data_IF_383933474755
#
_entry.id   IF_383933474755
#
_cell.length_a   1.000
_cell.length_b   1.000
_cell.length_c   1.000
_cell.angle_alpha   90.00
_cell.angle_beta   90.00
_cell.angle_gamma   90.00
#
_symmetry.space_group_name_H-M   'P 1'
#
loop_
_entity.id
_entity.type
_entity.pdbx_description
1 polymer ?
#
# COMPACT_ATOMS: atom_id res chain seq x y z
N UNK A 1 -8.82 8.94 -25.77
CA UNK A 1 -10.24 9.24 -25.92
C UNK A 1 -11.15 7.97 -25.83
N UNK A 2 -10.68 6.90 -26.36
CA UNK A 2 -11.69 5.54 -26.82
C UNK A 2 -11.85 4.70 -25.67
N UNK A 3 -11.08 4.47 -25.13
CA UNK A 3 -11.23 3.78 -23.55
C UNK A 3 -12.61 4.53 -22.31
N UNK A 4 -11.84 6.02 -22.61
CA UNK A 4 -13.10 6.67 -21.71
C UNK A 4 -14.47 6.73 -22.51
N UNK A 5 -14.94 6.67 -23.52
CA UNK A 5 -16.10 6.52 -24.13
C UNK A 5 -16.22 5.59 -24.17
N UNK A 6 -15.87 4.77 -24.34
CA UNK A 6 -16.36 2.99 -24.35
C UNK A 6 -16.44 2.90 -22.31
N UNK A 7 -15.94 3.37 -21.46
CA UNK A 7 -16.50 3.23 -19.89
C UNK A 7 -17.70 4.48 -19.70
N UNK A 8 -17.40 5.50 -20.30
CA UNK A 8 -18.98 6.29 -20.10
C UNK A 8 -20.54 5.51 -20.84
N UNK A 9 -19.85 4.75 -21.53
CA UNK A 9 -20.74 4.25 -22.80
C UNK A 9 -21.29 2.92 -21.99
N UNK A 10 -20.76 2.20 -21.20
CA UNK A 10 -20.85 1.44 -20.41
C UNK A 10 -21.31 1.50 -19.29
N UNK A 11 -21.07 2.71 -18.62
CA UNK A 11 -21.68 3.47 -17.62
C UNK A 11 -22.99 3.84 -17.28
N UNK A 12 -23.26 4.44 -18.66
CA UNK A 12 -24.84 5.27 -18.74
C UNK A 12 -25.68 3.68 -19.75
N UNK A 13 -24.77 3.08 -20.13
CA UNK A 13 -25.89 1.95 -20.45
C UNK A 13 -26.36 0.33 -18.82
N UNK A 14 -25.62 0.82 -18.00
CA UNK A 14 -25.47 0.66 -16.64
C UNK A 14 -26.78 1.15 -15.87
N UNK A 15 -26.23 2.47 -15.91
CA UNK A 15 -27.61 3.11 -15.34
C UNK A 15 -28.76 3.51 -15.96
N UNK A 16 -28.97 3.38 -17.37
CA UNK A 16 -30.38 3.01 -18.24
C UNK A 16 -30.76 1.80 -17.88
N UNK A 17 -29.98 0.52 -17.67
CA UNK A 17 -30.81 -0.72 -17.35
C UNK A 17 -31.27 -1.01 -15.96
N UNK A 18 -30.21 -0.13 -14.89
CA UNK A 18 -30.71 -0.38 -13.73
C UNK A 18 -31.95 0.77 -12.61
N UNK A 19 -32.85 1.42 -14.01
CA UNK A 19 -33.34 2.14 -13.18
C UNK A 19 -34.85 1.29 -12.68
N UNK A 20 -34.94 0.16 -12.92
CA UNK A 20 -36.02 -0.93 -11.91
C UNK A 20 -35.06 -1.42 -11.27
N UNK A 21 -33.91 -1.97 -10.99
CA UNK A 21 -33.37 -2.63 -9.89
C UNK A 21 -32.12 -1.73 -9.35
N UNK A 22 -32.46 -1.01 -8.38
CA UNK A 22 -31.44 -0.20 -7.38
C UNK A 22 -30.15 -0.97 -6.92
N UNK A 23 -29.20 -1.61 -8.20
CA UNK A 23 -28.18 -2.48 -7.15
C UNK A 23 -27.34 -1.12 -8.26
N UNK A 24 -26.56 -0.98 -6.89
CA UNK A 24 -25.18 0.02 -7.20
C UNK A 24 -24.29 -0.80 -7.16
N UNK A 25 -23.51 -0.70 -8.17
CA UNK A 25 -22.11 -1.05 -8.29
C UNK A 25 -21.06 -0.28 -8.75
N UNK A 26 -20.18 -0.46 -7.45
CA UNK A 26 -18.94 0.56 -6.87
C UNK A 26 -17.31 -0.59 -7.39
N UNK A 27 -16.68 0.21 -8.65
CA UNK A 27 -15.18 -0.19 -9.08
C UNK A 27 -14.08 0.57 -7.84
N UNK A 28 -13.66 0.35 -7.16
CA UNK A 28 -12.54 0.43 -6.26
C UNK A 28 -11.54 -0.20 -6.78
N UNK A 29 -10.47 1.36 -6.91
CA UNK A 29 -8.93 0.69 -6.81
C UNK A 29 -8.06 0.68 -5.52
N UNK A 30 -7.00 -0.12 -5.74
CA UNK A 30 -6.41 -0.03 -4.84
C UNK A 30 -4.77 0.11 -5.02
N UNK A 31 -4.09 0.26 -3.70
CA UNK A 31 -2.79 0.01 -3.97
C UNK A 31 -1.93 -1.06 -3.23
N UNK A 32 -1.09 -1.88 -3.92
CA UNK A 32 -0.48 -2.74 -3.41
C UNK A 32 -0.58 -2.87 -1.74
N UNK A 33 0.06 -2.02 -1.57
CA UNK A 33 0.15 -2.15 -0.05
C UNK A 33 -1.20 -1.84 0.71
N UNK A 34 -2.40 -1.65 0.53
CA UNK A 34 -3.73 -1.58 0.67
C UNK A 34 -4.00 -2.54 1.29
N UNK A 35 -3.67 -3.78 -0.20
CA UNK A 35 -4.70 -4.77 0.13
C UNK A 35 -4.07 -5.91 1.16
N UNK A 36 -3.38 -5.60 1.57
CA UNK A 36 -2.73 -6.09 2.94
C UNK A 36 -3.43 -6.11 4.50
N UNK A 37 -4.25 -4.43 4.00
CA UNK A 37 -4.48 -3.78 5.36
C UNK A 37 -6.07 -3.91 5.65
N UNK A 38 -6.39 -3.20 7.01
CA UNK A 38 -7.79 -2.83 7.13
C UNK A 38 -8.62 -2.55 6.05
N UNK A 39 -8.45 -1.88 5.33
CA UNK A 39 -8.78 -1.42 3.85
C UNK A 39 -9.70 -2.15 3.42
N UNK A 40 -9.21 -3.68 3.04
CA UNK A 40 -9.86 -4.60 2.30
C UNK A 40 -11.25 -5.37 3.20
N UNK A 41 -10.91 -5.10 4.68
CA UNK A 41 -11.72 -5.58 5.58
C UNK A 41 -12.74 -5.05 5.67
N UNK A 42 -12.40 -3.54 5.57
CA UNK A 42 -13.60 -2.46 5.55
C UNK A 42 -14.40 -2.37 4.69
N UNK A 43 -13.90 -2.59 3.74
CA UNK A 43 -14.76 -2.72 2.17
C UNK A 43 -15.79 -3.83 1.97
N UNK A 44 -15.17 -4.58 2.48
CA UNK A 44 -15.90 -6.34 2.79
C UNK A 44 -17.13 -6.03 3.57
N UNK A 45 -16.90 -4.98 4.84
CA UNK A 45 -17.60 -4.92 5.97
C UNK A 45 -18.64 -3.93 5.02
N UNK A 46 -18.51 -2.83 4.61
CA UNK A 46 -19.80 -1.96 3.63
C UNK A 46 -20.59 -2.57 2.72
N UNK A 47 -20.06 -3.51 1.51
CA UNK A 47 -20.51 -4.28 1.39
C UNK A 47 -21.44 -5.08 1.78
N UNK A 48 -21.58 -6.01 3.20
CA UNK A 48 -22.46 -6.62 3.49
C UNK A 48 -23.20 -5.81 4.27
N UNK A 49 -23.47 -4.72 4.51
CA UNK A 49 -24.61 -3.40 5.04
C UNK A 49 -25.45 -3.32 3.82
N UNK A 50 -25.23 -3.69 3.10
CA UNK A 50 -26.34 -3.00 1.57
C UNK A 50 -26.53 -4.35 0.70
N UNK A 51 -27.40 -4.85 0.62
CA UNK A 51 -27.42 -6.63 -0.17
C UNK A 51 -27.27 -5.76 -1.66
N UNK A 52 -27.25 -4.28 -2.30
CA UNK A 52 -27.93 -3.79 -3.20
C UNK A 52 -26.35 -3.25 -3.62
N UNK A 53 -25.49 -3.06 -2.78
CA UNK A 53 -23.70 -2.55 -3.25
C UNK A 53 -23.32 -3.55 -3.52
N UNK A 54 -22.50 -4.05 -4.79
CA UNK A 54 -21.42 -4.88 -5.27
C UNK A 54 -20.51 -4.06 -5.64
N UNK A 55 -19.16 -4.81 -5.22
CA UNK A 55 -18.24 -3.77 -5.32
C UNK A 55 -16.86 -4.68 -5.87
N UNK A 56 -16.44 -4.48 -6.83
CA UNK A 56 -15.05 -4.78 -7.71
C UNK A 56 -14.02 -4.03 -7.28
N UNK A 57 -13.03 -4.70 -6.68
CA UNK A 57 -11.51 -4.35 -6.08
C UNK A 57 -10.64 -4.78 -7.08
N UNK A 58 -10.09 -3.78 -7.35
CA UNK A 58 -9.05 -3.79 -8.55
C UNK A 58 -8.06 -3.05 -7.52
N UNK A 59 -6.17 -3.91 -7.88
CA UNK A 59 -5.18 -3.57 -7.40
C UNK A 59 -3.99 -3.33 -8.46
N UNK A 60 -3.20 -1.90 -8.31
CA UNK A 60 -2.66 -1.36 -9.09
C UNK A 60 -1.82 -0.36 -8.97
N UNK A 61 -0.77 -0.08 -9.31
CA UNK A 61 0.09 1.59 -8.55
C UNK A 61 -0.75 2.65 -8.76
N UNK A 62 -0.23 3.39 -7.70
CA UNK A 62 -0.62 4.58 -7.64
C UNK A 62 -1.42 5.55 -9.02
N UNK A 63 -0.07 5.69 -9.88
CA UNK A 63 -0.34 6.18 -11.33
C UNK A 63 -1.17 5.13 -12.11
N UNK A 64 -1.56 4.30 -12.03
CA UNK A 64 -2.38 3.39 -13.02
C UNK A 64 -4.19 3.43 -12.47
N UNK A 65 -3.91 3.50 -10.99
CA UNK A 65 -5.05 4.19 -10.77
C UNK A 65 -5.67 5.54 -11.12
N UNK A 66 -4.68 6.53 -10.98
CA UNK A 66 -5.08 7.64 -11.50
C UNK A 66 -5.55 7.69 -12.98
N UNK A 67 -4.51 7.15 -13.56
CA UNK A 67 -5.28 6.54 -15.45
C UNK A 67 -6.57 6.49 -15.21
N UNK A 68 -6.73 5.19 -14.60
CA UNK A 68 -7.97 4.66 -14.13
C UNK A 68 -9.12 5.56 -14.46
N UNK A 69 -8.95 6.42 -12.91
CA UNK A 69 -9.91 6.98 -12.90
C UNK A 69 -10.18 7.97 -13.29
N UNK A 70 -9.26 8.85 -14.41
CA UNK A 70 -9.31 9.81 -15.71
C UNK A 70 -9.89 8.89 -16.92
N UNK A 71 -10.14 7.53 -17.14
CA UNK A 71 -10.28 7.24 -18.37
C UNK A 71 -11.99 6.21 -17.42
N UNK A 72 -12.45 6.45 -16.65
CA UNK A 72 -13.48 5.97 -15.82
C UNK A 72 -13.78 4.46 -15.61
N UNK A 73 -12.70 3.89 -15.79
CA UNK A 73 -12.40 2.17 -15.29
C UNK A 73 -13.01 2.24 -13.95
N UNK A 74 -12.22 2.98 -13.05
CA UNK A 74 -12.82 2.81 -11.60
C UNK A 74 -13.94 4.40 -11.37
N UNK A 75 -14.50 4.13 -10.11
CA UNK A 75 -14.81 4.98 -9.68
C UNK A 75 -14.76 6.08 -8.37
N UNK A 76 -13.41 4.99 -7.53
CA UNK A 76 -12.96 5.87 -6.39
C UNK A 76 -11.43 4.56 -6.79
N UNK A 77 -10.40 5.55 -5.95
CA UNK A 77 -9.25 4.90 -5.34
C UNK A 77 -8.63 4.89 -3.99
N UNK A 78 -8.06 3.83 -3.10
CA UNK A 78 -7.56 4.65 -2.24
C UNK A 78 -6.15 4.13 -2.46
N UNK A 79 -5.30 5.03 -1.98
CA UNK A 79 -4.05 5.24 -2.35
C UNK A 79 -3.25 5.48 -0.84
N UNK A 80 -2.31 5.17 -1.05
CA UNK A 80 -1.38 5.32 -0.27
C UNK A 80 -0.07 6.15 -1.04
N UNK A 81 0.03 7.42 0.51
CA UNK A 81 1.43 8.34 -0.16
C UNK A 81 0.93 8.66 -1.70
N UNK A 82 2.08 9.29 -2.40
CA UNK A 82 1.83 9.89 -3.96
C UNK A 82 0.88 11.39 -3.57
N UNK A 83 1.57 12.10 -4.95
CA UNK A 83 1.27 13.52 -5.33
C UNK A 83 -0.27 13.49 -5.44
N UNK A 84 -0.86 14.75 -4.62
CA UNK A 84 -2.14 15.41 -5.23
C UNK A 84 -2.58 14.88 -6.58
N UNK A 85 -3.04 14.49 -7.49
CA UNK A 85 -3.87 15.43 -8.74
C UNK A 85 -4.43 16.59 -8.71
N UNK A 86 -4.02 16.66 -9.93
CA UNK A 86 -5.05 18.60 -9.80
C UNK A 86 -6.18 17.89 -10.61
N UNK A 87 -7.69 18.82 -10.28
CA UNK A 87 -8.87 18.14 -10.74
C UNK A 87 -9.44 16.85 -10.12
N UNK A 88 -8.79 16.26 -9.37
CA UNK A 88 -9.28 14.94 -8.69
C UNK A 88 -9.68 15.38 -7.34
N UNK A 89 -10.77 15.30 -6.45
CA UNK A 89 -11.44 15.67 -5.25
C UNK A 89 -10.70 14.11 -4.36
N UNK A 90 -10.20 14.45 -3.36
CA UNK A 90 -9.35 13.75 -2.41
C UNK A 90 -9.86 14.04 -0.93
N UNK A 91 -9.93 12.81 -0.22
CA UNK A 91 -10.38 12.74 1.37
C UNK A 91 -8.87 12.26 2.06
N UNK A 92 -8.33 12.25 3.21
CA UNK A 92 -7.46 12.05 3.88
C UNK A 92 -8.26 11.01 4.98
N UNK A 93 -7.97 9.81 5.19
CA UNK A 93 -8.82 8.72 5.78
C UNK A 93 -7.45 8.00 6.93
N UNK A 94 -6.69 8.44 6.70
CA UNK A 94 -5.68 7.89 8.05
C UNK A 94 -4.16 8.17 7.70
N UNK A 95 -3.26 8.31 8.51
CA UNK A 95 -1.61 8.30 8.50
C UNK A 95 -1.41 6.84 9.14
N UNK A 96 -0.37 6.60 8.18
CA UNK A 96 0.76 4.93 8.39
C UNK A 96 2.36 5.78 8.59
N UNK A 97 3.17 4.77 8.73
CA UNK A 97 4.55 5.01 9.32
C UNK A 97 5.16 4.12 8.38
N UNK A 98 6.56 3.98 7.82
CA UNK A 98 7.60 3.01 7.83
C UNK A 98 8.47 2.46 8.63
N UNK A 99 8.28 0.67 8.62
CA UNK A 99 9.17 0.67 9.66
C UNK A 99 10.00 -0.67 9.51
N UNK A 100 10.94 -0.87 10.41
CA UNK A 100 11.67 -1.82 9.78
C UNK A 100 10.84 -3.33 10.45
N UNK A 101 10.69 -4.30 10.02
CA UNK A 101 10.13 -5.44 10.29
C UNK A 101 11.10 -6.98 9.85
N UNK A 102 11.35 -7.43 10.47
CA UNK A 102 12.00 -8.46 11.15
C UNK A 102 11.66 -9.90 11.57
N UNK A 103 12.46 -10.92 11.63
CA UNK A 103 12.01 -12.44 12.61
C UNK A 103 12.40 -11.32 13.67
N UNK A 104 11.50 -12.11 15.08
CA UNK A 104 11.78 -12.52 16.39
C UNK A 104 13.53 -12.88 16.67
N UNK A 105 13.64 -13.48 15.99
CA UNK A 105 15.02 -14.36 15.72
C UNK A 105 16.17 -13.24 15.37
N UNK A 106 15.99 -12.51 15.14
CA UNK A 106 16.87 -11.48 14.51
C UNK A 106 16.81 -10.53 15.86
N UNK A 107 18.55 -10.39 15.86
CA UNK A 107 19.02 -9.59 17.25
C UNK A 107 18.66 -8.74 17.26
N UNK A 108 18.31 -7.55 16.27
CA UNK A 108 17.95 -6.05 16.57
C UNK A 108 16.28 -6.15 16.68
N UNK A 109 15.87 -7.29 16.97
CA UNK A 109 14.29 -7.19 17.50
C UNK A 109 14.02 -6.97 18.89
N UNK A 110 15.05 -7.19 19.38
CA UNK A 110 15.12 -6.46 20.82
C UNK A 110 15.47 -5.40 21.40
N UNK A 111 16.21 -4.35 20.42
CA UNK A 111 16.06 -2.99 20.10
C UNK A 111 14.74 -2.47 20.87
N UNK A 112 14.96 -0.81 20.86
CA UNK A 112 14.31 0.09 21.07
C UNK A 112 13.10 0.75 19.24
N UNK A 113 14.61 0.30 18.87
CA UNK A 113 14.97 1.41 17.57
C UNK A 113 15.98 0.62 16.89
N UNK A 114 16.40 0.78 15.64
CA UNK A 114 17.28 0.29 14.51
C UNK A 114 17.65 1.38 14.28
N UNK A 115 18.92 1.21 13.82
CA UNK A 115 19.49 2.29 13.39
C UNK A 115 20.19 2.24 11.45
N UNK A 116 20.28 3.57 11.09
CA UNK A 116 20.76 3.59 9.55
C UNK A 116 21.72 2.41 9.36
N UNK A 117 22.80 2.44 10.07
CA UNK A 117 24.03 1.85 10.69
C UNK A 117 24.30 0.34 10.92
N UNK A 118 22.96 -0.07 11.61
CA UNK A 118 22.30 -1.47 11.65
C UNK A 118 22.20 -2.13 10.31
N UNK A 119 21.04 -1.16 9.76
CA UNK A 119 20.44 -1.54 8.39
C UNK A 119 21.29 -2.16 7.28
N UNK A 120 22.64 -1.36 7.33
CA UNK A 120 23.37 -1.70 6.05
C UNK A 120 24.29 -2.83 6.67
N UNK A 121 23.81 -3.02 7.57
CA UNK A 121 24.73 -4.93 7.66
C UNK A 121 23.58 -5.58 7.83
N UNK A 122 22.84 -5.60 7.63
CA UNK A 122 21.46 -6.47 7.35
C UNK A 122 21.16 -6.63 6.10
N UNK A 123 20.77 -7.98 5.67
CA UNK A 123 20.28 -8.80 4.47
C UNK A 123 18.89 -7.72 4.36
N UNK A 124 18.77 -7.14 3.20
CA UNK A 124 17.43 -6.59 2.65
C UNK A 124 16.56 -6.69 1.80
N UNK A 125 15.19 -7.05 2.22
CA UNK A 125 14.12 -7.46 1.42
C UNK A 125 13.55 -6.39 1.26
N UNK A 126 13.40 -5.88 -0.14
CA UNK A 126 12.50 -4.57 -0.33
C UNK A 126 11.32 -4.41 -1.30
N UNK A 127 10.54 -3.74 -1.42
CA UNK A 127 9.18 -3.64 -2.45
C UNK A 127 10.05 -3.10 -3.76
N UNK A 128 9.40 -3.50 -4.83
CA UNK A 128 9.63 -3.24 -6.08
C UNK A 128 10.37 -1.60 -5.90
N UNK A 129 11.01 -1.23 -7.18
CA UNK A 129 11.63 0.39 -6.80
C UNK A 129 9.96 1.81 -7.22
N UNK A 130 9.03 0.67 -8.26
CA UNK A 130 7.99 1.50 -8.55
C UNK A 130 6.79 1.53 -7.16
N UNK A 131 7.29 0.92 -6.08
CA UNK A 131 6.62 0.80 -5.05
C UNK A 131 6.50 2.33 -4.70
N UNK A 132 5.58 3.04 -4.15
CA UNK A 132 5.72 3.94 -2.83
C UNK A 132 6.29 3.86 -1.29
N UNK A 133 5.89 2.73 -0.78
CA UNK A 133 7.28 2.17 -0.05
C UNK A 133 8.61 2.32 -0.23
N UNK A 134 8.68 1.55 -1.51
CA UNK A 134 10.23 1.93 -1.57
C UNK A 134 10.80 3.37 -1.86
N UNK A 135 10.10 3.97 -2.64
CA UNK A 135 10.28 5.76 -3.48
C UNK A 135 10.48 6.12 -1.81
N UNK A 136 9.24 5.95 -0.92
CA UNK A 136 9.54 7.01 0.05
C UNK A 136 10.74 6.99 1.26
N UNK A 137 11.19 5.28 1.47
CA UNK A 137 12.48 4.89 1.86
C UNK A 137 13.78 5.49 1.36
N UNK A 138 13.80 5.23 0.17
CA UNK A 138 14.86 6.21 -0.64
C UNK A 138 14.64 7.67 -0.91
N UNK A 139 13.91 8.12 -0.95
CA UNK A 139 13.71 9.70 -1.17
C UNK A 139 14.11 10.08 0.35
N UNK A 140 14.01 9.74 1.11
CA UNK A 140 14.46 10.09 2.79
C UNK A 140 15.78 9.60 2.75
N UNK A 141 16.52 8.49 2.40
CA UNK A 141 17.67 8.43 2.61
C UNK A 141 18.52 9.45 1.69
N UNK A 142 17.99 10.02 0.68
CA UNK A 142 18.91 10.81 -0.13
C UNK A 142 18.61 12.30 0.77
N UNK A 143 17.56 12.34 1.57
CA UNK A 143 17.44 13.64 2.43
C UNK A 143 18.54 14.06 3.47
N UNK A 144 18.98 12.52 3.72
CA UNK A 144 20.11 12.50 4.38
C UNK A 144 21.31 12.54 4.15
N UNK A 145 21.66 12.66 2.87
CA UNK A 145 23.04 12.71 2.16
C UNK A 145 23.20 10.71 1.78
N UNK A 146 22.33 10.09 2.30
CA UNK A 146 22.65 8.66 1.87
C UNK A 146 22.06 7.98 0.77
N UNK A 147 22.43 6.64 0.46
CA UNK A 147 21.71 6.18 -1.08
C UNK A 147 21.54 4.56 -0.54
N UNK A 148 20.78 4.25 -1.44
CA UNK A 148 19.98 2.82 -0.99
C UNK A 148 21.40 1.63 -1.72
N UNK A 149 21.96 2.01 -2.43
CA UNK A 149 23.19 1.68 -2.86
C UNK A 149 24.25 1.57 -1.62
N UNK A 150 24.06 1.89 -0.49
CA UNK A 150 24.97 1.50 0.48
C UNK A 150 24.40 0.40 1.18
N UNK A 151 22.98 -0.42 0.97
CA UNK A 151 22.77 -1.20 1.55
C UNK A 151 22.71 -2.63 1.07
N UNK A 152 22.79 -3.42 1.57
CA UNK A 152 22.46 -5.14 0.94
C UNK A 152 21.55 -5.26 0.76
N UNK A 153 20.91 -5.10 -0.19
CA UNK A 153 19.46 -5.27 -0.88
C UNK A 153 19.44 -6.55 -1.66
N UNK A 154 19.54 -7.80 -1.13
CA UNK A 154 19.54 -9.05 -1.44
C UNK A 154 18.33 -9.57 -2.73
N UNK A 155 17.38 -9.10 -2.38
CA UNK A 155 15.38 -9.46 -2.79
C UNK A 155 14.89 -8.22 -3.24
N UNK A 156 14.34 -8.14 -4.34
CA UNK A 156 13.09 -7.25 -4.46
C UNK A 156 11.86 -8.21 -4.70
N UNK A 157 10.77 -7.39 -4.32
CA UNK A 157 9.66 -8.51 -4.45
C UNK A 157 8.35 -7.81 -4.59
N UNK A 158 7.49 -7.75 -5.13
CA UNK A 158 6.51 -7.41 -5.46
C UNK A 158 5.14 -7.04 -4.29
N UNK A 159 5.44 -8.43 -4.01
CA UNK A 159 4.04 -8.86 -2.71
C UNK A 159 4.75 -9.07 -1.78
N UNK A 160 3.54 -7.77 -0.78
CA UNK A 160 4.04 -7.80 0.87
C UNK A 160 4.07 -9.12 1.57
N UNK A 161 3.21 -9.82 0.96
CA UNK A 161 3.06 -11.18 1.77
C UNK A 161 4.09 -12.47 1.95
N UNK A 162 4.73 -12.45 0.21
CA UNK A 162 5.94 -13.01 0.65
C UNK A 162 7.30 -12.12 0.97
N UNK A 163 7.31 -10.79 1.05
CA UNK A 163 7.96 -10.67 2.05
C UNK A 163 7.85 -10.62 3.19
N UNK A 164 6.83 -10.68 4.01
CA UNK A 164 6.44 -11.14 6.02
C UNK A 164 7.02 -12.80 5.87
N UNK A 165 6.65 -13.15 5.01
CA UNK A 165 6.80 -14.90 5.10
C UNK A 165 8.46 -14.64 4.87
N UNK A 166 9.19 -14.56 4.10
CA UNK A 166 10.40 -14.35 3.69
C UNK A 166 11.41 -14.39 5.28
N UNK A 167 10.62 -12.65 5.39
CA UNK A 167 11.37 -12.80 7.26
C UNK A 167 10.71 -13.11 7.96
N UNK A 168 10.07 -13.69 8.22
CA UNK A 168 9.72 -14.57 9.45
C UNK A 168 10.75 -16.40 9.30
N UNK A 169 11.47 -16.53 8.34
CA UNK A 169 12.02 -17.39 8.16
C UNK A 169 13.82 -17.07 8.00
N UNK A 170 13.65 -15.70 8.89
CA UNK A 170 15.08 -15.17 9.32
C UNK A 170 15.90 -14.68 7.67
N UNK A 171 15.71 -14.29 6.96
CA UNK A 171 15.94 -14.74 5.24
C UNK A 171 16.48 -13.09 5.16
N UNK A 172 16.13 -11.90 6.02
CA UNK A 172 16.01 -10.77 5.86
C UNK A 172 15.60 -9.70 7.08
N UNK A 173 15.28 -8.53 6.60
CA UNK A 173 14.99 -7.46 6.93
C UNK A 173 14.19 -6.69 5.73
N UNK A 174 13.08 -5.53 6.04
CA UNK A 174 12.35 -5.09 4.54
C UNK A 174 11.94 -3.27 5.56
N UNK A 175 11.83 -2.75 5.07
CA UNK A 175 10.74 -1.58 5.26
C UNK A 175 9.74 -1.49 4.93
N UNK A 176 8.66 -1.67 5.77
CA UNK A 176 7.31 -2.04 5.53
C UNK A 176 6.58 -1.04 6.47
N UNK A 177 5.23 -0.87 5.42
CA UNK A 177 3.86 0.31 6.46
C UNK A 177 4.15 -0.91 7.82
N UNK A 178 3.39 0.44 9.17
CA UNK A 178 3.36 -0.76 10.19
C UNK A 178 2.16 -1.43 10.07
N UNK A 179 1.57 -0.61 9.44
CA UNK A 179 -0.42 -0.87 9.42
C UNK A 179 -0.01 -2.58 8.54
N UNK A 180 0.87 -2.76 8.09
CA UNK A 180 0.74 -3.85 7.09
C UNK A 180 1.39 -5.02 7.86
N UNK A 181 2.12 -4.70 9.23
CA UNK A 181 2.08 -5.20 9.96
C UNK A 181 1.62 -6.25 10.82
N UNK A 182 0.79 -5.30 11.43
CA UNK A 182 -0.19 -5.52 12.82
C UNK A 182 -0.75 -6.70 12.95
N UNK A 183 -1.12 -7.68 12.17
CA UNK A 183 -1.60 -8.75 12.45
C UNK A 183 -0.18 -9.93 12.53
N UNK A 184 0.80 -9.38 12.24
CA UNK A 184 1.98 -10.26 12.48
C UNK A 184 2.40 -10.12 14.02
N UNK A 185 2.78 -8.94 14.24
CA UNK A 185 2.65 -8.55 15.30
C UNK A 185 2.26 -8.74 16.52
N UNK A 186 0.36 -8.56 16.19
CA UNK A 186 -0.48 -9.08 17.35
C UNK A 186 -0.37 -10.59 17.66
N UNK A 187 0.34 -11.24 16.80
CA UNK A 187 0.86 -12.92 16.52
C UNK A 187 1.70 -13.47 16.76
N UNK A 188 2.55 -12.11 17.31
CA UNK A 188 3.73 -12.56 18.06
C UNK A 188 4.83 -13.10 17.01
N UNK A 189 4.71 -12.77 15.12
CA UNK A 189 5.31 -13.87 14.41
C UNK A 189 6.55 -13.25 13.58
N UNK A 190 6.00 -11.47 13.91
CA UNK A 190 7.73 -10.34 13.83
C UNK A 190 7.30 -9.62 14.31
N UNK A 191 8.92 -9.03 14.26
CA UNK A 191 8.96 -7.66 15.03
C UNK A 191 9.08 -6.49 14.24
N UNK A 192 9.08 -5.29 14.70
CA UNK A 192 8.51 -4.15 13.89
C UNK A 192 9.37 -3.04 14.64
N UNK A 193 10.19 -2.63 14.27
CA UNK A 193 10.78 -1.35 15.25
C UNK A 193 10.78 -0.11 14.39
N UNK A 194 10.96 1.03 14.73
CA UNK A 194 10.95 2.26 14.23
C UNK A 194 12.15 2.81 13.47
N UNK A 195 12.61 3.59 12.77
CA UNK A 195 14.12 3.73 12.78
C UNK A 195 14.48 4.66 12.83
N UNK A 196 15.84 4.80 13.95
CA UNK A 196 16.37 6.42 14.63
C UNK A 196 16.27 7.26 13.77
N UNK A 197 15.94 8.61 14.36
CA UNK A 197 15.93 9.94 13.03
C UNK A 197 15.09 9.62 12.02
N UNK A 198 14.33 8.70 11.58
CA UNK A 198 13.35 8.68 10.09
C UNK A 198 12.05 9.23 10.34
N UNK A 199 11.47 9.73 9.88
CA UNK A 199 10.12 10.25 9.82
C UNK A 199 9.64 9.63 8.75
N UNK A 200 9.27 8.07 8.42
CA UNK A 200 8.48 8.26 6.87
C UNK A 200 7.30 7.81 7.11
N UNK A 201 6.18 9.54 7.15
CA UNK A 201 4.94 9.34 7.32
C UNK A 201 4.58 9.12 5.84
N UNK A 202 3.13 8.50 5.66
CA UNK A 202 2.55 8.26 4.87
C UNK A 202 0.95 8.60 4.99
N UNK A 203 0.23 9.14 4.01
CA UNK A 203 -1.28 8.99 3.97
C UNK A 203 -2.00 8.51 3.41
N UNK A 204 -2.86 7.68 3.62
CA UNK A 204 -3.80 6.89 3.35
C UNK A 204 -5.14 7.85 2.56
N UNK A 205 -5.55 8.16 1.43
CA UNK A 205 -6.21 8.86 0.90
C UNK A 205 -7.74 7.81 0.14
N UNK A 206 -8.62 8.29 -0.16
CA UNK A 206 -9.78 8.24 -1.14
C UNK A 206 -9.79 9.30 -2.14
N UNK A 207 -9.84 8.50 -3.48
CA UNK A 207 -9.39 9.81 -4.62
C UNK A 207 -11.02 9.50 -5.77
#
# INVERSE_FOLDING_TARGET
YARRFKALSAKLREELAGADRRATRLRIGITHTSESNLTTEALAKCSGTDNRLTMTILTDTIKNLYDMLDSYEIDLAIVEGGQHREGMRSLMLDTDYLVCAMSNENPLSRNAMVTLNELKRERMILRLPSSATRALFESTLQSLGDSIDNFDVTLEVDNIATIKDLIRKDLGVSILPRSACMDELRKGKLAALPIENLSMVRETRIV
#
